data_IF_795192755688
#
_entry.id   IF_795192755688
#
_cell.length_a   1.000
_cell.length_b   1.000
_cell.length_c   1.000
_cell.angle_alpha   90.00
_cell.angle_beta   90.00
_cell.angle_gamma   90.00
#
_symmetry.space_group_name_H-M   'P 1'
#
loop_
_entity.id
_entity.type
_entity.pdbx_description
1 polymer ?
#
# COMPACT_ATOMS: atom_id res chain seq x y z
N UNK A 1 -6.00 29.87 11.34
CA UNK A 1 -6.16 28.07 11.80
C UNK A 1 -4.81 27.47 10.89
N UNK A 2 -3.75 27.80 12.25
CA UNK A 2 -2.17 27.21 11.99
C UNK A 2 -2.45 25.79 11.61
N UNK A 3 -2.51 25.64 9.93
CA UNK A 3 -2.33 24.15 9.19
C UNK A 3 -0.93 23.80 9.60
N UNK A 4 -0.94 22.60 9.80
CA UNK A 4 0.52 21.34 10.25
C UNK A 4 0.28 21.64 8.75
N UNK A 5 1.82 21.98 7.89
CA UNK A 5 2.71 21.40 6.87
C UNK A 5 3.10 19.99 6.96
N UNK A 6 2.49 19.38 5.52
CA UNK A 6 3.02 17.94 5.40
C UNK A 6 4.47 17.43 5.56
N UNK A 7 4.38 16.38 6.49
CA UNK A 7 5.82 15.76 7.08
C UNK A 7 6.63 14.89 5.91
N UNK A 8 5.94 15.07 4.99
CA UNK A 8 6.58 14.94 3.61
C UNK A 8 6.91 15.84 2.77
N UNK A 9 7.40 16.71 2.97
CA UNK A 9 7.89 18.20 2.41
C UNK A 9 7.74 18.50 1.11
N UNK A 10 5.94 18.32 1.01
CA UNK A 10 5.73 18.11 -0.65
C UNK A 10 4.82 19.69 -0.78
N UNK A 11 5.43 20.40 0.43
CA UNK A 11 4.82 22.05 -0.06
C UNK A 11 3.03 22.28 0.41
N UNK A 12 2.12 20.85 0.64
CA UNK A 12 0.53 21.31 1.16
C UNK A 12 0.72 20.77 2.52
N UNK A 13 -0.68 21.15 3.18
CA UNK A 13 -1.01 21.18 4.68
C UNK A 13 -1.30 19.46 4.75
N UNK A 14 -1.26 19.10 5.96
CA UNK A 14 -1.34 17.82 6.34
C UNK A 14 -2.67 17.58 6.32
N UNK A 15 -3.34 16.42 6.24
CA UNK A 15 -4.58 15.84 6.44
C UNK A 15 -4.81 14.33 6.36
N UNK A 16 -5.76 13.65 6.90
CA UNK A 16 -5.76 12.50 6.37
C UNK A 16 -5.89 12.02 5.15
N UNK A 17 -6.93 12.49 4.36
CA UNK A 17 -6.78 12.63 2.85
C UNK A 17 -5.65 12.68 2.13
N UNK A 18 -5.10 13.97 2.57
CA UNK A 18 -3.56 14.18 2.25
C UNK A 18 -2.35 12.80 2.47
N UNK A 19 -2.45 12.47 3.62
CA UNK A 19 -1.25 11.97 4.01
C UNK A 19 -1.32 10.25 3.40
N UNK A 20 -2.49 9.99 3.27
CA UNK A 20 -3.40 8.38 2.69
C UNK A 20 -3.79 8.79 1.09
N UNK A 21 -2.47 9.25 0.01
CA UNK A 21 -2.76 9.08 -1.21
C UNK A 21 -3.14 10.42 -2.33
N UNK A 22 -3.19 11.80 -1.51
CA UNK A 22 -3.02 13.01 -2.27
C UNK A 22 -1.60 13.57 -2.17
N UNK A 23 -0.61 13.18 -1.28
CA UNK A 23 0.41 13.52 -0.89
C UNK A 23 1.37 12.97 -2.14
N UNK A 24 2.11 14.12 -2.99
CA UNK A 24 2.96 13.55 -4.47
C UNK A 24 3.87 12.08 -3.76
N UNK A 25 4.58 12.06 -2.81
CA UNK A 25 5.16 10.85 -1.88
C UNK A 25 4.51 9.94 -1.63
N UNK A 26 2.96 10.02 -0.56
CA UNK A 26 2.76 8.84 -0.48
C UNK A 26 1.73 8.06 -2.01
N UNK A 27 1.03 9.50 -2.99
CA UNK A 27 0.79 9.08 -4.18
C UNK A 27 1.76 8.01 -4.43
N UNK A 28 2.87 8.48 -5.07
CA UNK A 28 3.86 7.34 -5.71
C UNK A 28 3.83 6.28 -5.15
N UNK A 29 3.90 5.69 -3.68
CA UNK A 29 3.90 4.80 -2.90
C UNK A 29 2.83 3.54 -3.90
N UNK A 30 1.50 4.21 -3.22
CA UNK A 30 -0.24 3.47 -3.88
C UNK A 30 -0.24 3.06 -4.91
N UNK A 31 0.45 4.20 -5.68
CA UNK A 31 0.38 3.52 -7.43
C UNK A 31 1.41 2.47 -7.69
N UNK A 32 2.43 2.47 -7.19
CA UNK A 32 3.31 1.85 -7.16
C UNK A 32 2.85 0.07 -6.60
N UNK A 33 2.50 0.40 -5.49
CA UNK A 33 1.80 -0.58 -5.14
C UNK A 33 0.75 -1.50 -5.52
N UNK A 34 -0.51 -0.69 -6.14
CA UNK A 34 -1.49 -1.17 -7.41
C UNK A 34 -0.96 -1.82 -8.60
N UNK A 35 -0.02 -1.49 -8.92
CA UNK A 35 0.83 -2.22 -10.09
C UNK A 35 1.07 -3.51 -9.57
N UNK A 36 1.38 -3.64 -8.23
CA UNK A 36 1.95 -5.12 -8.08
C UNK A 36 0.79 -5.81 -8.50
N UNK A 37 -0.71 -5.16 -7.77
CA UNK A 37 -2.06 -5.51 -7.71
C UNK A 37 -2.21 -5.94 -9.31
N UNK A 38 -1.58 -5.91 -10.25
CA UNK A 38 -2.34 -5.60 -11.87
C UNK A 38 -3.34 -4.78 -11.67
N UNK A 39 -3.36 -3.74 -10.97
CA UNK A 39 -4.60 -2.82 -10.96
C UNK A 39 -3.98 -1.57 -11.64
N UNK A 40 -4.91 -0.98 -12.59
CA UNK A 40 -3.75 0.53 -13.49
C UNK A 40 -5.31 1.17 -13.58
N UNK A 41 -5.51 1.89 -12.45
CA UNK A 41 -6.21 3.21 -12.21
C UNK A 41 -6.11 4.83 -11.67
N UNK A 42 -6.49 5.57 -12.13
CA UNK A 42 -6.52 6.57 -11.65
C UNK A 42 -6.58 6.25 -9.81
N UNK A 43 -5.58 7.50 -8.92
CA UNK A 43 -5.79 7.45 -7.65
C UNK A 43 -7.37 8.08 -7.29
N UNK A 44 -8.10 7.41 -6.27
CA UNK A 44 -9.48 7.83 -5.92
C UNK A 44 -8.78 9.06 -4.78
N UNK A 45 -9.40 10.18 -4.25
CA UNK A 45 -9.51 10.67 -3.00
C UNK A 45 -9.50 9.42 -1.67
N UNK A 46 -9.28 9.66 -0.76
CA UNK A 46 -9.12 8.84 0.28
C UNK A 46 -10.46 8.13 0.70
N UNK A 47 -11.51 8.73 0.69
CA UNK A 47 -12.69 8.16 0.83
C UNK A 47 -13.17 7.01 0.06
N UNK A 48 -12.94 7.49 -1.17
CA UNK A 48 -13.25 6.81 -2.38
C UNK A 48 -12.55 5.56 -2.52
N UNK A 49 -11.26 5.47 -2.33
CA UNK A 49 -10.09 4.45 -2.20
C UNK A 49 -10.20 2.99 -1.17
N UNK A 50 -11.10 4.00 -0.10
CA UNK A 50 -11.79 3.27 0.97
C UNK A 50 -13.08 2.17 0.51
N UNK A 51 -13.70 2.96 -0.11
CA UNK A 51 -15.16 2.62 -0.26
C UNK A 51 -14.67 1.21 -1.34
N UNK A 52 -13.93 1.90 -2.44
CA UNK A 52 -13.17 0.98 -3.63
C UNK A 52 -13.11 -0.16 -2.69
N UNK A 53 -11.99 -0.33 -1.46
CA UNK A 53 -11.63 -1.33 -1.24
C UNK A 53 -12.30 -2.21 -0.28
N UNK A 54 -13.39 -2.09 0.23
CA UNK A 54 -14.96 -2.77 0.79
C UNK A 54 -15.62 -3.29 -0.61
N UNK A 55 -15.69 -2.50 -1.72
CA UNK A 55 -16.37 -3.19 -2.46
C UNK A 55 -15.66 -4.58 -3.89
N UNK A 56 -14.36 -4.25 -3.76
CA UNK A 56 -13.47 -5.29 -4.90
C UNK A 56 -12.76 -6.43 -3.53
N UNK A 57 -12.44 -6.01 -2.26
CA UNK A 57 -12.06 -7.04 -1.44
C UNK A 57 -12.63 -8.34 -0.46
N UNK A 58 -13.92 -7.72 -1.15
CA UNK A 58 -14.91 -9.19 -0.34
C UNK A 58 -14.79 -10.61 -0.52
N UNK A 59 -14.62 -11.49 0.61
CA UNK A 59 -14.07 -12.85 0.35
C UNK A 59 -12.72 -13.09 1.26
N UNK A 60 -12.54 -14.31 0.47
CA UNK A 60 -10.76 -14.98 1.37
C UNK A 60 -10.02 -15.65 0.14
N UNK A 61 -10.59 -15.69 -1.02
CA UNK A 61 -9.75 -15.90 -2.37
C UNK A 61 -8.59 -15.26 -2.03
N UNK A 62 -7.43 -15.88 -3.07
CA UNK A 62 -6.08 -14.91 -3.19
C UNK A 62 -6.27 -13.29 -3.40
N UNK A 63 -6.92 -13.53 -4.62
CA UNK A 63 -6.96 -11.80 -5.34
C UNK A 63 -7.99 -10.87 -4.28
N UNK A 64 -8.75 -11.28 -3.32
CA UNK A 64 -9.44 -10.43 -2.41
C UNK A 64 -8.14 -10.19 -1.39
N UNK A 65 -7.45 -10.97 -0.97
CA UNK A 65 -6.31 -11.37 -0.08
C UNK A 65 -5.40 -10.60 -0.65
N UNK A 66 -4.68 -10.45 -1.77
CA UNK A 66 -4.01 -9.10 -2.30
C UNK A 66 -4.32 -8.25 -2.75
N UNK A 67 -5.70 -7.34 -2.49
CA UNK A 67 -6.31 -6.56 -2.46
C UNK A 67 -6.48 -5.69 -0.77
N UNK A 68 -6.32 -6.55 0.12
CA UNK A 68 -6.66 -5.86 1.28
C UNK A 68 -5.03 -5.99 1.91
N UNK A 69 -4.44 -7.11 2.04
CA UNK A 69 -3.08 -7.20 2.54
C UNK A 69 -1.95 -5.40 1.94
N UNK A 70 -1.56 -5.72 0.36
CA UNK A 70 -1.08 -4.03 0.49
C UNK A 70 -1.90 -2.91 0.46
N UNK A 71 -3.02 -2.91 0.81
CA UNK A 71 -3.78 -1.63 0.85
C UNK A 71 -3.57 -1.05 2.70
N UNK A 72 -3.58 -2.55 3.27
CA UNK A 72 -2.86 -2.27 4.64
C UNK A 72 -1.82 -2.29 5.35
N UNK A 73 -0.94 -2.86 4.53
CA UNK A 73 0.24 -2.91 4.62
C UNK A 73 0.69 -1.41 4.38
N UNK A 74 0.59 -0.62 2.93
CA UNK A 74 1.00 0.82 2.22
C UNK A 74 0.12 1.66 3.55
N UNK A 75 -1.29 1.85 4.10
CA UNK A 75 -1.50 2.80 5.16
C UNK A 75 -0.44 2.66 6.15
N UNK A 76 -0.34 1.04 6.71
CA UNK A 76 0.64 1.26 8.19
C UNK A 76 2.14 2.08 7.84
N UNK A 77 2.73 1.59 6.68
CA UNK A 77 4.00 1.97 6.15
C UNK A 77 4.25 3.59 6.27
N UNK A 78 2.93 4.14 5.50
CA UNK A 78 2.87 5.77 5.65
C UNK A 78 2.73 6.34 6.75
N UNK A 79 2.00 5.47 7.43
CA UNK A 79 1.47 6.28 9.25
C UNK A 79 2.94 5.93 9.70
N UNK A 80 3.53 4.64 9.71
CA UNK A 80 4.87 4.55 10.25
C UNK A 80 6.22 5.65 9.93
N UNK A 81 6.47 5.76 8.74
CA UNK A 81 7.07 6.49 8.21
C UNK A 81 7.01 8.22 8.44
N UNK A 82 5.52 8.63 8.47
CA UNK A 82 4.96 9.82 8.92
C UNK A 82 5.78 10.04 10.49
N UNK A 83 5.48 8.88 11.25
CA UNK A 83 5.92 8.97 12.62
C UNK A 83 7.60 9.09 12.42
N UNK A 84 8.34 8.39 12.02
CA UNK A 84 9.83 8.49 11.68
C UNK A 84 10.25 9.75 11.57
N UNK A 85 9.38 10.46 10.36
CA UNK A 85 10.23 11.79 10.44
C UNK A 85 9.59 12.75 11.76
N UNK A 86 8.27 12.63 11.87
CA UNK A 86 8.09 13.45 13.34
C UNK A 86 8.87 13.35 14.77
N UNK A 87 9.09 12.44 15.13
CA UNK A 87 9.96 11.83 16.26
C UNK A 87 11.22 11.35 15.93
N UNK A 88 11.93 10.92 14.89
CA UNK A 88 13.48 10.65 15.06
C UNK A 88 13.82 11.47 13.79
N UNK A 89 13.46 12.17 13.19
CA UNK A 89 13.61 13.65 12.11
C UNK A 89 14.88 12.26 11.05
N UNK A 90 14.02 11.23 10.43
CA UNK A 90 14.58 10.24 9.32
C UNK A 90 13.86 10.33 8.59
N UNK A 91 14.68 10.37 7.28
CA UNK A 91 13.69 10.42 6.43
C UNK A 91 14.06 9.23 5.11
N UNK A 92 12.98 8.23 4.79
CA UNK A 92 13.27 7.38 3.91
C UNK A 92 12.92 7.58 2.01
N UNK A 93 13.58 7.53 1.37
CA UNK A 93 12.50 7.75 -0.03
C UNK A 93 11.87 6.59 0.06
N UNK A 94 10.68 6.67 -0.93
CA UNK A 94 9.80 6.25 -1.33
C UNK A 94 10.12 4.82 -1.79
N UNK A 95 10.84 4.53 -2.53
CA UNK A 95 11.65 3.11 -2.79
C UNK A 95 11.74 2.38 -1.44
N UNK A 96 12.26 2.66 -0.28
CA UNK A 96 12.57 2.01 0.50
C UNK A 96 11.43 1.68 1.02
N UNK A 97 10.03 2.40 1.37
CA UNK A 97 8.90 2.38 1.82
C UNK A 97 8.45 1.26 0.80
N UNK A 98 8.27 1.16 0.01
CA UNK A 98 7.63 0.19 -1.35
C UNK A 98 8.45 -1.28 -1.19
N UNK A 99 9.46 -0.82 -0.86
CA UNK A 99 10.31 -2.28 -0.72
C UNK A 99 9.55 -2.90 1.00
N UNK A 100 9.80 -2.45 2.06
CA UNK A 100 8.98 -2.67 2.94
C UNK A 100 7.72 -3.47 2.95
N UNK A 101 7.19 -2.58 2.11
CA UNK A 101 5.73 -3.26 1.99
C UNK A 101 5.55 -4.21 0.90
N UNK A 102 6.65 -4.27 0.06
CA UNK A 102 6.70 -5.31 -0.85
C UNK A 102 7.07 -6.82 0.22
N UNK A 103 8.10 -7.08 0.65
CA UNK A 103 8.30 -7.69 1.70
C UNK A 103 7.89 -8.56 2.59
N UNK A 104 6.49 -7.67 3.41
CA UNK A 104 5.61 -7.72 4.63
C UNK A 104 4.43 -8.59 3.71
N UNK A 105 3.90 -8.33 2.57
CA UNK A 105 2.96 -8.77 2.06
C UNK A 105 3.56 -9.87 1.53
N UNK A 106 4.56 -9.83 0.70
CA UNK A 106 5.16 -11.70 -0.18
C UNK A 106 5.47 -12.55 1.30
N UNK A 107 5.47 -11.73 2.58
CA UNK A 107 6.08 -12.73 3.73
C UNK A 107 4.67 -13.19 3.77
N UNK A 108 3.76 -12.33 4.33
CA UNK A 108 2.14 -12.68 4.42
C UNK A 108 1.75 -13.83 3.33
N UNK A 109 1.59 -13.28 1.96
CA UNK A 109 1.02 -14.03 1.06
C UNK A 109 1.78 -15.78 1.02
N UNK A 110 2.86 -15.42 1.48
CA UNK A 110 3.38 -17.15 1.25
C UNK A 110 3.26 -18.10 2.45
N UNK A 111 2.61 -17.44 3.66
CA UNK A 111 1.98 -18.81 4.43
C UNK A 111 0.37 -19.01 3.99
N UNK A 112 -0.22 -18.09 3.59
CA UNK A 112 -1.69 -18.29 3.26
C UNK A 112 -1.44 -19.08 1.87
N UNK A 113 -0.92 -19.11 0.74
CA UNK A 113 -0.32 -19.66 -0.39
C UNK A 113 -0.18 -21.55 -0.19
N UNK A 114 0.29 -21.43 1.16
CA UNK A 114 0.68 -23.12 1.55
C UNK A 114 -0.11 -23.88 2.26
N UNK A 115 -1.37 -23.20 2.32
CA UNK A 115 -2.83 -23.25 3.26
C UNK A 115 -3.81 -23.47 1.85
N UNK A 116 -3.77 -23.45 0.83
CA UNK A 116 -4.93 -24.04 -0.19
C UNK A 116 -5.01 -23.62 -1.82
N UNK A 117 -4.96 -24.43 -2.32
CA UNK A 117 -5.03 -24.60 -3.84
C UNK A 117 -5.05 -23.04 -4.73
N UNK A 118 -4.34 -23.21 -6.27
CA UNK A 118 -5.17 -22.56 -7.22
C UNK A 118 -3.95 -22.31 -8.26
N UNK A 119 -3.49 -23.04 -9.55
CA UNK A 119 -2.55 -22.75 -10.28
C UNK A 119 -3.00 -21.50 -11.28
N UNK A 120 -3.92 -20.94 -10.99
CA UNK A 120 -4.67 -19.70 -12.06
C UNK A 120 -4.22 -18.24 -11.43
N UNK A 121 -3.33 -18.12 -10.18
CA UNK A 121 -3.14 -16.85 -9.66
C UNK A 121 -1.67 -16.80 -9.69
N UNK A 122 -0.78 -17.63 -10.00
CA UNK A 122 0.54 -17.44 -10.17
C UNK A 122 1.35 -15.88 -10.77
N UNK A 123 0.47 -15.40 -11.65
CA UNK A 123 1.15 -13.98 -12.03
C UNK A 123 0.68 -12.71 -11.64
N UNK A 124 -0.36 -13.28 -10.47
CA UNK A 124 -0.18 -12.05 -9.07
C UNK A 124 0.80 -12.57 -8.16
N UNK A 125 1.24 -13.87 -7.92
CA UNK A 125 2.62 -14.21 -7.09
C UNK A 125 3.71 -13.34 -7.40
N UNK A 126 3.92 -13.44 -8.58
CA UNK A 126 5.25 -13.46 -9.45
C UNK A 126 5.42 -11.50 -9.00
N UNK A 127 4.46 -10.96 -9.19
CA UNK A 127 4.19 -9.55 -9.46
C UNK A 127 5.20 -9.11 -7.58
N UNK A 128 4.41 -10.05 -6.47
CA UNK A 128 5.31 -9.42 -5.49
C UNK A 128 6.36 -10.52 -5.32
N UNK A 129 7.27 -10.99 -6.23
CA UNK A 129 8.31 -11.74 -6.23
C UNK A 129 8.34 -13.22 -5.58
N UNK A 130 7.48 -13.72 -5.44
CA UNK A 130 7.10 -15.11 -4.83
C UNK A 130 6.85 -16.03 -6.11
N UNK A 131 7.53 -17.25 -6.12
CA UNK A 131 7.95 -18.17 -7.05
C UNK A 131 7.30 -19.40 -7.04
N UNK A 132 6.61 -19.64 -6.09
CA UNK A 132 5.99 -20.69 -5.24
C UNK A 132 4.34 -20.80 -5.00
N UNK A 133 3.66 -20.20 -6.17
CA UNK A 133 1.86 -20.15 -6.17
C UNK A 133 2.01 -21.14 -7.22
#
# INVERSE_FOLDING_TARGET
MDTVSCTFNCGEDESVAHLFFACTYSSYVWRKVLSFCDIFRSLLPWLDEIQWMVDHSRGKALPQKLRKLPFGATTYHIWLERNRRCFQNTFLPHEAIIRKIQVDVAAKVSTIAQEGHGEREHNLCINWGINTC
#
